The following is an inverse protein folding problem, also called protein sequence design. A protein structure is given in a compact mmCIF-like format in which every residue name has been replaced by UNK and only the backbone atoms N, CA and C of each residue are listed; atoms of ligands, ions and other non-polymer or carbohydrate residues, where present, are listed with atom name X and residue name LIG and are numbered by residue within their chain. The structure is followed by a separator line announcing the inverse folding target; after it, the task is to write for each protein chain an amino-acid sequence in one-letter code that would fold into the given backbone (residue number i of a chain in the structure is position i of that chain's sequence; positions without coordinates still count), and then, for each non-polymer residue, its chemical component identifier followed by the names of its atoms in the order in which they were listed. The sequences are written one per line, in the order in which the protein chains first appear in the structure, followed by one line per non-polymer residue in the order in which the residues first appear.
data_IF_754175954124
#
_entry.id   IF_754175954124
#
_cell.length_a   1.000
_cell.length_b   1.000
_cell.length_c   1.000
_cell.angle_alpha   90.00
_cell.angle_beta   90.00
_cell.angle_gamma   90.00
#
_symmetry.space_group_name_H-M   'P 1'
#
loop_
_entity.id
_entity.type
_entity.pdbx_description
1 polymer ?
#
# COMPACT_ATOMS: atom_id res chain seq x y z
N UNK A 1 4.86 29.78 7.57
CA UNK A 1 4.48 28.26 7.88
C UNK A 1 3.72 28.47 6.64
N UNK A 2 2.89 29.78 5.94
CA UNK A 2 1.76 29.76 4.91
C UNK A 2 2.54 29.71 3.53
N UNK A 3 4.05 30.17 3.33
CA UNK A 3 3.86 30.05 2.05
C UNK A 3 4.93 28.95 1.52
N UNK A 4 5.37 27.75 2.58
CA UNK A 4 6.05 26.59 2.29
C UNK A 4 4.47 25.61 1.50
N UNK A 5 3.66 25.35 2.59
CA UNK A 5 2.59 24.45 2.38
C UNK A 5 1.17 24.96 1.37
N UNK A 6 0.91 26.39 1.19
CA UNK A 6 0.39 27.26 0.10
C UNK A 6 1.07 27.06 -1.45
N UNK A 7 2.30 27.31 -1.44
CA UNK A 7 2.80 27.29 -2.45
C UNK A 7 2.87 25.51 -3.12
N UNK A 8 3.43 24.52 -2.66
CA UNK A 8 3.24 23.27 -2.91
C UNK A 8 1.75 22.87 -3.68
N UNK A 9 0.94 23.29 -3.03
CA UNK A 9 -0.35 23.15 -3.58
C UNK A 9 -0.56 23.79 -4.55
N UNK A 10 -0.37 25.16 -5.09
CA UNK A 10 -0.25 25.89 -6.47
C UNK A 10 0.70 25.96 -7.07
N UNK A 11 1.70 25.26 -7.19
CA UNK A 11 2.99 25.03 -7.81
C UNK A 11 4.07 24.05 -7.83
N UNK A 12 4.34 23.67 -8.65
CA UNK A 12 5.22 22.68 -8.71
C UNK A 12 6.72 23.24 -8.16
N UNK A 13 7.53 22.42 -6.98
CA UNK A 13 8.67 22.33 -6.38
C UNK A 13 9.34 21.86 -6.10
N UNK A 14 10.72 21.65 -7.20
CA UNK A 14 11.91 20.78 -6.93
C UNK A 14 11.24 19.29 -7.47
N UNK A 15 10.95 20.28 -9.24
CA UNK A 15 10.21 19.07 -10.36
C UNK A 15 9.95 18.21 -10.18
N UNK A 16 8.89 17.75 -9.18
CA UNK A 16 7.74 16.78 -8.42
C UNK A 16 6.61 16.59 -9.38
N UNK A 17 6.52 16.94 -10.76
CA UNK A 17 5.78 17.14 -11.52
C UNK A 17 4.96 15.79 -11.74
N UNK A 18 4.01 15.06 -10.82
CA UNK A 18 3.50 13.89 -11.20
C UNK A 18 1.79 13.56 -11.97
N UNK A 19 1.42 13.00 -13.14
CA UNK A 19 0.14 12.58 -13.41
C UNK A 19 -0.90 12.65 -12.32
N UNK A 20 -2.07 13.00 -12.79
CA UNK A 20 -3.14 13.31 -11.74
C UNK A 20 -3.49 11.45 -11.50
N UNK A 21 -3.17 10.65 -12.09
CA UNK A 21 -3.44 8.96 -11.38
C UNK A 21 -2.20 8.22 -10.52
N UNK A 22 -1.18 9.28 -10.34
CA UNK A 22 -0.42 8.99 -9.34
C UNK A 22 -0.02 8.48 -8.13
N UNK A 23 -1.39 8.73 -7.91
CA UNK A 23 -1.97 8.05 -6.09
C UNK A 23 -2.66 7.16 -6.16
N UNK A 24 -3.04 6.57 -7.59
CA UNK A 24 -3.28 5.07 -8.03
C UNK A 24 -2.28 3.84 -7.72
N UNK A 25 -1.39 3.72 -8.00
CA UNK A 25 -0.05 2.66 -8.12
C UNK A 25 0.67 3.25 -6.36
N UNK A 26 0.36 4.35 -6.10
CA UNK A 26 0.92 4.36 -4.95
C UNK A 26 -0.46 3.49 -3.97
N UNK A 27 -1.38 3.61 -3.68
CA UNK A 27 -2.43 3.45 -2.90
C UNK A 27 -1.83 1.88 -2.99
N UNK A 28 -2.05 1.55 -4.31
CA UNK A 28 -1.84 -0.17 -4.70
C UNK A 28 -0.39 -0.63 -4.00
N UNK A 29 0.80 0.30 -3.91
CA UNK A 29 2.09 -0.38 -3.55
C UNK A 29 2.17 -0.16 -2.05
N UNK A 30 1.52 0.75 -1.77
CA UNK A 30 1.65 0.98 -0.11
C UNK A 30 0.32 0.32 0.83
N UNK A 31 -0.19 -0.17 -0.23
CA UNK A 31 -1.25 -1.01 0.97
C UNK A 31 -0.86 -2.93 0.78
N UNK A 32 0.32 -3.39 -0.09
CA UNK A 32 0.69 -4.23 -0.54
C UNK A 32 1.20 -5.09 1.45
N UNK A 33 0.91 -6.14 1.56
CA UNK A 33 0.03 -7.47 0.85
C UNK A 33 -1.49 -7.59 0.68
N UNK A 34 -1.96 -6.37 1.67
CA UNK A 34 -3.38 -6.48 1.55
C UNK A 34 -4.35 -5.70 0.99
N UNK A 35 -3.45 -5.30 -0.24
CA UNK A 35 -4.13 -4.66 -1.62
C UNK A 35 -5.06 -5.55 -1.95
N UNK A 36 -5.44 -6.52 -1.79
CA UNK A 36 -6.88 -7.20 -2.57
C UNK A 36 -7.83 -6.98 -1.44
N UNK A 37 -7.42 -7.09 -0.26
CA UNK A 37 -8.46 -6.62 0.98
C UNK A 37 -8.99 -5.16 1.03
N UNK A 38 -7.81 -4.41 0.69
CA UNK A 38 -8.52 -2.76 0.35
C UNK A 38 -9.88 -2.70 -0.70
N UNK A 39 -9.12 -3.83 -1.60
CA UNK A 39 -10.02 -3.57 -2.86
C UNK A 39 -11.74 -4.29 -2.84
N UNK A 40 -11.42 -5.36 -1.50
CA UNK A 40 -12.72 -5.79 -1.52
C UNK A 40 -13.26 -5.14 -0.69
N UNK A 41 -12.92 -4.17 0.01
CA UNK A 41 -13.23 -3.34 1.26
C UNK A 41 -13.95 -2.10 0.58
N UNK A 42 -13.72 -1.87 -0.48
CA UNK A 42 -14.19 -0.44 -1.19
C UNK A 42 -15.34 -1.00 -2.11
N UNK A 43 -15.08 -2.23 -2.70
CA UNK A 43 -16.23 -3.21 -3.19
C UNK A 43 -17.28 -3.11 -2.69
N UNK A 44 -17.42 -3.53 -1.11
CA UNK A 44 -18.28 -3.47 -0.25
C UNK A 44 -19.27 -2.72 0.62
N UNK A 45 -18.54 -1.11 -0.04
CA UNK A 45 -18.71 -0.04 0.47
C UNK A 45 -20.54 0.44 0.03
N UNK A 46 -21.26 0.12 1.15
CA UNK A 46 -22.71 0.63 0.74
C UNK A 46 -22.95 1.93 -0.47
N UNK A 47 -23.81 2.17 -1.46
CA UNK A 47 -23.46 2.75 -2.72
C UNK A 47 -25.18 3.94 -1.97
N UNK A 48 -26.01 3.36 -1.68
CA UNK A 48 -27.20 4.04 -1.58
C UNK A 48 -27.54 3.42 -0.13
N UNK A 49 -28.37 4.22 1.12
CA UNK A 49 -28.86 3.99 2.13
C UNK A 49 -28.19 3.05 3.09
N UNK A 50 -26.77 3.78 3.94
CA UNK A 50 -25.90 3.11 4.87
C UNK A 50 -26.62 2.36 5.84
N UNK A 51 -26.97 1.05 6.39
CA UNK A 51 -27.23 0.44 7.71
C UNK A 51 -26.35 0.97 8.69
N UNK A 52 -27.11 1.46 9.33
CA UNK A 52 -25.69 1.88 11.01
C UNK A 52 -24.41 0.62 11.17
N UNK A 53 -24.55 -0.36 11.01
CA UNK A 53 -23.87 -1.55 10.87
C UNK A 53 -23.03 -1.36 9.69
N UNK A 54 -22.93 -0.59 8.33
CA UNK A 54 -21.96 -0.31 7.99
C UNK A 54 -21.72 1.56 7.70
N UNK A 55 -21.75 1.94 8.66
CA UNK A 55 -21.52 3.35 8.89
C UNK A 55 -19.91 3.66 8.79
N UNK A 56 -19.24 2.87 9.59
CA UNK A 56 -18.03 3.10 9.90
C UNK A 56 -17.03 2.48 8.12
N UNK A 57 -17.74 1.57 7.83
CA UNK A 57 -17.55 1.67 6.23
C UNK A 57 -16.89 2.36 5.77
N UNK A 58 -18.46 3.21 5.43
CA UNK A 58 -18.59 3.79 4.77
C UNK A 58 -17.92 5.64 4.93
N UNK A 59 -17.60 5.79 5.97
CA UNK A 59 -16.80 6.56 6.82
C UNK A 59 -15.27 6.40 6.23
N UNK A 60 -14.74 5.57 6.25
CA UNK A 60 -13.02 4.93 6.25
C UNK A 60 -13.05 5.69 4.54
N UNK A 61 -14.29 4.81 3.47
CA UNK A 61 -14.09 5.10 2.24
C UNK A 61 -14.32 6.43 1.84
N UNK A 62 -15.23 7.31 2.45
CA UNK A 62 -15.33 8.85 2.26
C UNK A 62 -13.83 9.33 2.82
N UNK A 63 -13.48 9.07 4.02
CA UNK A 63 -11.88 9.69 3.80
C UNK A 63 -11.19 9.15 3.44
N UNK A 64 -10.81 7.82 2.72
CA UNK A 64 -9.71 7.63 1.60
C UNK A 64 -9.62 8.59 0.50
N UNK A 65 -10.53 8.50 -0.19
CA UNK A 65 -11.72 9.25 -0.69
C UNK A 65 -11.13 10.61 -1.38
N UNK A 66 -11.59 11.47 0.27
CA UNK A 66 -11.27 13.43 0.31
C UNK A 66 -10.04 13.03 0.61
N UNK A 67 -8.65 12.25 1.03
CA UNK A 67 -7.46 12.73 1.13
C UNK A 67 -7.04 12.03 -0.43
N UNK A 68 -7.44 11.16 -0.97
CA UNK A 68 -6.48 10.89 -2.61
C UNK A 68 -7.67 12.20 -3.12
N UNK A 69 -8.55 12.86 -3.43
CA UNK A 69 -8.74 13.55 -4.11
C UNK A 69 -8.33 14.92 -3.42
N UNK A 70 -7.90 15.78 -2.25
CA UNK A 70 -7.09 16.74 -1.95
C UNK A 70 -5.70 16.46 -2.51
N UNK A 71 -4.70 15.21 -2.33
CA UNK A 71 -3.49 15.53 -2.71
C UNK A 71 -3.42 15.05 -4.16
N UNK A 72 -4.43 14.48 -4.45
CA UNK A 72 -4.27 14.60 -6.66
C UNK A 72 -4.43 16.32 -7.29
N UNK A 73 -5.18 16.68 -6.41
CA UNK A 73 -5.36 18.08 -6.75
C UNK A 73 -4.03 19.24 -6.20
N UNK A 74 -3.36 18.99 -5.42
CA UNK A 74 -2.28 18.79 -5.25
C UNK A 74 -1.40 19.60 -6.29
N UNK A 75 -0.92 20.47 -6.42
CA UNK A 75 0.20 20.84 -7.79
C UNK A 75 1.72 19.54 -7.37
N UNK A 76 2.48 19.58 -6.44
CA UNK A 76 3.46 18.75 -6.23
C UNK A 76 2.69 17.50 -5.98
N UNK A 77 3.34 16.48 -5.92
CA UNK A 77 2.64 15.25 -5.44
C UNK A 77 3.76 14.31 -4.95
N UNK A 78 3.82 14.01 -3.56
CA UNK A 78 5.04 12.91 -3.11
C UNK A 78 3.97 11.89 -2.72
N UNK A 79 4.75 10.42 -2.78
CA UNK A 79 4.32 9.24 -2.04
C UNK A 79 3.72 9.30 -0.95
N UNK A 80 4.65 10.41 0.02
CA UNK A 80 4.04 10.24 1.44
C UNK A 80 2.72 10.96 1.78
N UNK A 81 2.47 11.36 1.09
CA UNK A 81 0.97 12.21 0.85
C UNK A 81 -0.45 11.03 1.03
N UNK A 82 0.15 9.76 0.62
CA UNK A 82 -0.63 8.44 1.13
C UNK A 82 -0.73 8.66 2.89
N UNK A 83 0.36 8.67 3.62
CA UNK A 83 0.14 8.23 5.13
C UNK A 83 -1.29 8.90 5.30
N UNK A 84 -1.82 9.87 5.25
CA UNK A 84 -3.04 10.53 6.02
C UNK A 84 -4.17 9.72 5.68
N UNK A 85 -4.13 8.51 4.40
CA UNK A 85 -5.14 7.86 3.57
C UNK A 85 -4.86 6.44 4.65
N UNK A 86 -3.90 5.93 5.77
CA UNK A 86 -3.24 4.73 5.63
C UNK A 86 -4.30 4.60 6.95
N UNK A 87 -4.80 5.15 7.66
CA UNK A 87 -5.90 4.64 9.25
C UNK A 87 -7.31 4.03 8.17
N UNK A 88 -7.65 5.57 7.03
CA UNK A 88 -8.95 4.69 6.50
C UNK A 88 -8.99 3.42 5.77
N UNK A 89 -7.44 3.17 4.99
CA UNK A 89 -6.98 1.97 3.88
C UNK A 89 -7.55 0.79 4.79
N UNK A 90 -6.68 1.03 6.36
CA UNK A 90 -6.71 -0.09 7.26
C UNK A 90 -7.62 -0.31 7.85
N UNK A 91 -8.71 0.26 8.41
CA UNK A 91 -9.87 -0.05 8.56
C UNK A 91 -10.77 -0.23 7.60
N UNK A 92 -10.85 -0.30 6.47
CA UNK A 92 -11.45 -1.08 5.33
C UNK A 92 -10.62 -2.33 4.90
N UNK A 93 -9.53 -2.63 4.73
CA UNK A 93 -8.94 -3.88 4.99
C UNK A 93 -9.67 -4.92 6.37
N UNK A 94 -9.40 -4.46 7.53
CA UNK A 94 -9.73 -5.13 8.51
C UNK A 94 -11.40 -5.36 8.38
N UNK A 95 -12.45 -4.80 7.75
CA UNK A 95 -13.66 -4.73 7.93
C UNK A 95 -14.22 -5.74 7.02
N UNK A 96 -12.91 -5.68 5.22
CA UNK A 96 -13.37 -6.51 4.60
C UNK A 96 -12.83 -8.03 5.10
N UNK A 97 -12.62 -8.59 6.27
CA UNK A 97 -12.04 -9.86 7.06
C UNK A 97 -12.88 -10.47 7.56
N UNK A 98 -14.19 -9.25 8.27
CA UNK A 98 -15.45 -9.81 8.78
C UNK A 98 -16.36 -10.81 8.13
N UNK A 99 -16.55 -10.87 6.97
CA UNK A 99 -17.35 -11.61 6.21
C UNK A 99 -17.32 -12.92 5.60
N UNK A 100 -17.00 -13.86 5.80
CA UNK A 100 -16.77 -15.93 5.35
C UNK A 100 -17.22 -15.95 4.41
N UNK A 101 -17.06 -15.32 2.85
CA UNK A 101 -17.75 -15.30 1.66
C UNK A 101 -16.55 -15.68 0.74
N UNK A 102 -16.67 -16.42 -0.33
CA UNK A 102 -15.54 -16.56 -1.36
C UNK A 102 -14.76 -15.39 -2.15
N UNK A 103 -14.83 -14.00 -1.72
CA UNK A 103 -14.02 -13.12 -2.08
C UNK A 103 -13.38 -12.90 -0.99
N UNK A 104 -13.94 -12.82 0.14
CA UNK A 104 -12.50 -12.79 1.31
C UNK A 104 -11.53 -14.01 1.27
N UNK A 105 -12.14 -15.03 0.45
CA UNK A 105 -10.83 -16.56 0.55
C UNK A 105 -10.01 -15.94 -0.88
N UNK A 106 -10.55 -15.48 -1.51
CA UNK A 106 -9.62 -15.21 -3.02
C UNK A 106 -8.87 -14.22 -2.70
N UNK A 107 -9.63 -12.96 -1.97
CA UNK A 107 -8.48 -12.06 -1.25
C UNK A 107 -7.07 -12.35 -0.19
N UNK A 108 -7.59 -14.01 0.47
CA UNK A 108 -6.32 -14.30 0.92
C UNK A 108 -5.32 -14.69 0.40
N UNK A 109 -5.84 -15.93 -0.56
CA UNK A 109 -5.19 -16.64 -1.89
C UNK A 109 -4.28 -15.54 -2.45
N UNK A 110 -5.10 -14.14 -2.72
CA UNK A 110 -4.07 -13.55 -3.48
C UNK A 110 -3.08 -12.66 -2.41
N UNK A 111 -3.49 -12.26 -1.37
CA UNK A 111 -2.35 -12.06 -0.12
C UNK A 111 -1.59 -12.71 -0.11
N UNK A 112 -1.64 -14.03 -0.29
CA UNK A 112 -0.53 -15.28 0.23
C UNK A 112 0.16 -15.20 -0.91
N UNK A 113 -0.23 -14.97 -2.06
CA UNK A 113 0.14 -14.96 -3.44
C UNK A 113 1.57 -13.79 -3.26
N UNK A 114 1.23 -12.88 -2.99
CA UNK A 114 1.55 -11.47 -3.10
C UNK A 114 3.29 -11.34 -1.79
N UNK A 115 2.47 -11.80 -0.94
CA UNK A 115 3.95 -12.08 -0.06
C UNK A 115 4.89 -13.02 -0.61
N UNK A 116 4.66 -14.26 -0.94
CA UNK A 116 5.11 -14.82 -1.36
C UNK A 116 6.38 -14.57 -2.37
N UNK A 117 5.34 -13.57 -3.37
CA UNK A 117 6.19 -13.13 -4.01
C UNK A 117 7.27 -12.01 -3.71
N UNK A 118 6.84 -11.07 -2.91
CA UNK A 118 7.79 -10.45 -2.05
C UNK A 118 8.82 -11.53 -1.68
N UNK A 119 8.96 -12.54 -1.08
CA UNK A 119 9.27 -13.12 -0.59
C UNK A 119 10.74 -13.52 -1.57
N UNK A 120 10.51 -14.15 -2.93
CA UNK A 120 11.00 -14.36 -3.99
C UNK A 120 12.17 -12.64 -4.29
N UNK A 121 11.10 -12.02 -4.25
CA UNK A 121 11.80 -10.41 -5.00
C UNK A 121 13.14 -10.21 -3.99
N UNK A 122 12.98 -10.29 -2.76
CA UNK A 122 13.98 -10.42 -1.51
C UNK A 122 14.86 -11.38 -1.88
N UNK A 123 14.67 -12.32 -2.26
CA UNK A 123 15.43 -13.71 -2.29
C UNK A 123 16.85 -13.40 -3.25
N UNK A 124 16.00 -12.79 -4.09
CA UNK A 124 17.08 -12.69 -5.67
C UNK A 124 17.23 -10.84 -5.64
N UNK A 125 17.59 -10.29 -4.47
CA UNK A 125 18.27 -9.07 -4.25
C UNK A 125 19.05 -9.24 -5.28
N UNK A 126 20.47 -9.93 -4.50
CA UNK A 126 21.58 -10.03 -5.49
C UNK A 126 21.64 -9.49 -7.00
N UNK A 127 20.63 -9.86 -7.68
CA UNK A 127 20.47 -9.86 -8.45
C UNK A 127 20.03 -8.60 -9.06
N UNK A 128 19.28 -7.59 -8.71
CA UNK A 128 18.24 -6.59 -9.11
C UNK A 128 18.67 -5.47 -8.15
N UNK A 129 19.41 -5.74 -6.77
CA UNK A 129 19.89 -4.37 -6.25
C UNK A 129 21.28 -3.85 -7.11
N UNK A 130 22.10 -4.55 -7.79
CA UNK A 130 22.81 -3.85 -8.19
C UNK A 130 22.79 -3.10 -9.65
N UNK A 131 21.52 -3.18 -10.29
CA UNK A 131 20.85 -2.21 -10.99
C UNK A 131 20.43 -0.79 -10.83
N UNK A 132 20.51 -0.63 -9.39
CA UNK A 132 20.17 0.32 -8.54
C UNK A 132 21.47 1.46 -8.50
N UNK A 133 21.11 2.34 -9.43
CA UNK A 133 22.75 3.44 -9.27
C UNK A 133 21.61 5.07 -8.90
N UNK A 134 21.97 5.24 -8.08
CA UNK A 134 21.58 6.18 -7.40
C UNK A 134 23.00 7.17 -7.73
N UNK A 135 22.97 8.62 -8.56
CA UNK A 135 23.81 9.10 -8.54
C UNK A 135 24.53 10.06 -6.78
N UNK A 136 23.63 10.17 -5.88
CA UNK A 136 23.70 10.67 -4.86
C UNK A 136 24.26 9.91 -3.71
N UNK A 137 24.27 8.68 -3.95
CA UNK A 137 24.09 7.72 -3.00
C UNK A 137 24.92 6.31 -4.09
N UNK A 138 26.32 6.41 -4.38
CA UNK A 138 26.79 5.66 -5.27
C UNK A 138 27.15 4.28 -4.10
N UNK A 139 27.15 4.19 -3.00
CA UNK A 139 27.56 3.05 -1.99
C UNK A 139 26.00 2.44 -1.88
N UNK A 140 24.85 3.07 -1.93
CA UNK A 140 23.65 2.50 -1.46
C UNK A 140 23.06 0.75 -1.72
N UNK A 141 23.69 0.28 -3.31
CA UNK A 141 23.58 -1.28 -3.56
C UNK A 141 24.18 -1.95 -2.56
N UNK A 142 25.87 -1.50 -2.58
CA UNK A 142 26.47 -2.83 -1.46
C UNK A 142 26.20 -2.40 -0.17
N UNK A 143 25.95 -1.37 0.34
CA UNK A 143 25.71 -1.02 1.77
C UNK A 143 23.85 -1.68 1.90
N UNK A 144 23.18 -1.55 1.22
CA UNK A 144 22.07 -2.54 1.28
C UNK A 144 22.35 -4.16 1.30
N UNK A 145 23.12 -4.70 0.55
CA UNK A 145 23.22 -5.60 1.06
C UNK A 145 24.25 -6.43 1.39
N UNK A 146 25.31 -5.90 1.98
CA UNK A 146 26.35 -5.97 3.15
C UNK A 146 25.27 -5.95 4.71
N UNK A 147 24.31 -4.86 4.96
CA UNK A 147 23.59 -4.74 5.56
C UNK A 147 22.42 -5.97 6.32
N UNK A 148 22.17 -7.04 5.41
CA UNK A 148 21.53 -8.33 5.81
C UNK A 148 20.45 -7.83 5.68
N UNK A 149 19.80 -6.48 5.80
CA UNK A 149 18.70 -6.00 5.84
C UNK A 149 17.37 -7.08 4.79
N UNK A 150 17.98 -7.26 3.67
CA UNK A 150 17.48 -7.59 2.44
C UNK A 150 17.13 -9.00 2.82
N UNK A 151 18.14 -9.49 3.11
CA UNK A 151 17.82 -11.38 3.63
C UNK A 151 16.96 -11.63 4.78
N UNK A 152 17.28 -10.36 5.44
CA UNK A 152 15.63 -10.81 7.05
C UNK A 152 14.64 -10.49 6.75
N UNK A 153 14.62 -9.27 5.89
CA UNK A 153 13.16 -9.39 5.05
C UNK A 153 12.73 -10.38 4.36
N UNK A 154 14.01 -11.32 3.41
CA UNK A 154 13.09 -12.29 2.76
C UNK A 154 12.99 -13.67 3.11
N UNK A 155 13.45 -13.56 4.71
CA UNK A 155 12.99 -14.69 5.84
C UNK A 155 12.07 -14.63 6.48
N UNK A 156 11.41 -12.66 6.65
CA UNK A 156 9.93 -12.74 7.46
C UNK A 156 9.35 -12.84 6.54
N UNK A 157 9.81 -12.36 5.02
CA UNK A 157 8.15 -12.39 4.13
C UNK A 157 7.75 -14.08 3.83
N UNK A 158 8.69 -15.07 4.06
CA UNK A 158 9.07 -16.44 3.45
C UNK A 158 8.07 -16.86 4.86
N UNK A 159 8.51 -16.45 6.00
CA UNK A 159 7.46 -16.84 7.47
C UNK A 159 6.40 -16.54 7.14
N UNK A 160 6.13 -15.70 7.08
CA UNK A 160 4.33 -14.95 6.95
C UNK A 160 3.62 -15.30 5.41
N UNK A 161 4.33 -15.98 4.72
CA UNK A 161 3.86 -16.56 3.53
C UNK A 161 2.92 -17.95 4.04
N UNK A 162 4.14 -18.48 4.67
CA UNK A 162 3.88 -19.83 5.28
C UNK A 162 3.11 -19.69 6.00
N UNK A 163 2.70 -19.22 7.44
CA UNK A 163 2.08 -18.76 8.56
C UNK A 163 0.33 -18.39 8.01
N UNK A 164 0.65 -17.68 6.84
CA UNK A 164 -0.90 -17.40 6.43
C UNK A 164 -1.23 -18.40 5.77
N UNK A 165 -0.63 -19.09 5.31
CA UNK A 165 -1.10 -20.27 4.61
C UNK A 165 -1.83 -21.43 5.32
N UNK A 166 -1.03 -21.89 6.62
CA UNK A 166 -1.36 -22.36 7.37
C UNK A 166 -2.96 -21.95 7.99
N UNK A 167 -2.89 -20.92 8.58
CA UNK A 167 -3.90 -20.51 8.47
C UNK A 167 -5.34 -20.36 7.79
N UNK A 168 -5.22 -20.34 6.25
CA UNK A 168 -6.05 -20.07 5.77
C UNK A 168 -6.70 -21.85 5.78
N UNK A 169 -5.48 -22.86 5.36
CA UNK A 169 -6.13 -23.99 5.32
C UNK A 169 -6.64 -24.64 6.65
N UNK A 170 -6.43 -24.04 7.89
CA UNK A 170 -7.18 -24.42 9.02
C UNK A 170 -8.56 -23.57 9.28
N UNK A 171 -9.36 -22.77 8.01
CA UNK A 171 -10.27 -22.15 8.02
C UNK A 171 -11.60 -22.38 6.92
#
# INVERSE_FOLDING_TARGET
FGYHNLQRFTSVVNDHLQPWWFFGPVMVVAALPFTPFLILGLARVPRWRVPPEHSLQQFAACWLVAVLLLFTAAATKLPSYWLPATPAAALLMALATTRRDRWQRWAWVASIGLVACLAVIFWLSPVWVGWIRDPEMPSLAPDLLGSGLVWRAALWFSFAAVLSSVVLIQR
#
